data_IF_860158639347
#
_entry.id   IF_860158639347
#
_cell.length_a   1.000
_cell.length_b   1.000
_cell.length_c   1.000
_cell.angle_alpha   90.00
_cell.angle_beta   90.00
_cell.angle_gamma   90.00
#
_symmetry.space_group_name_H-M   'P 1'
#
loop_
_entity.id
_entity.type
_entity.pdbx_description
1 polymer ?
#
# COMPACT_ATOMS: atom_id res chain seq x y z
N UNK A 1 11.21 -64.33 -37.21
CA UNK A 1 12.02 -63.52 -35.92
C UNK A 1 11.14 -61.78 -36.13
N UNK A 2 10.69 -61.76 -35.15
CA UNK A 2 9.96 -60.22 -35.27
C UNK A 2 10.72 -59.38 -34.22
N UNK A 3 11.10 -58.23 -34.71
CA UNK A 3 11.99 -57.23 -34.13
C UNK A 3 11.18 -56.45 -33.65
N UNK A 4 10.86 -56.18 -31.82
CA UNK A 4 9.49 -55.00 -31.67
C UNK A 4 10.85 -53.81 -31.47
N UNK A 5 10.73 -52.81 -31.81
CA UNK A 5 11.29 -51.53 -31.80
C UNK A 5 10.42 -50.59 -30.96
N UNK A 6 10.97 -50.15 -29.12
CA UNK A 6 10.65 -49.56 -28.53
C UNK A 6 10.89 -48.18 -28.84
N UNK A 7 9.69 -47.65 -29.23
CA UNK A 7 9.87 -46.09 -29.35
C UNK A 7 10.06 -45.52 -27.85
N UNK A 8 11.27 -44.95 -27.40
CA UNK A 8 11.09 -43.82 -25.65
C UNK A 8 10.73 -42.25 -26.50
N UNK A 9 9.83 -42.23 -26.48
CA UNK A 9 9.53 -40.38 -26.45
C UNK A 9 9.69 -39.61 -24.75
N UNK A 10 10.93 -38.93 -25.12
CA UNK A 10 11.36 -38.02 -24.38
C UNK A 10 10.71 -36.88 -24.56
N UNK A 11 9.52 -36.80 -23.24
CA UNK A 11 8.58 -35.50 -22.66
C UNK A 11 10.12 -34.09 -22.27
N UNK A 12 9.71 -33.83 -23.48
CA UNK A 12 10.90 -32.33 -22.69
C UNK A 12 10.04 -30.89 -21.62
N UNK A 13 9.86 -31.58 -20.67
CA UNK A 13 9.33 -30.48 -19.77
C UNK A 13 10.32 -29.04 -20.05
N UNK A 14 9.33 -27.80 -21.33
CA UNK A 14 10.51 -26.87 -20.78
C UNK A 14 10.09 -25.92 -19.75
N UNK A 15 10.52 -25.62 -18.62
CA UNK A 15 10.29 -24.55 -17.81
C UNK A 15 10.31 -23.47 -17.93
N UNK A 16 9.26 -22.84 -18.76
CA UNK A 16 9.36 -21.11 -18.60
C UNK A 16 9.94 -20.29 -17.70
N UNK A 17 10.54 -19.37 -18.07
CA UNK A 17 11.49 -19.06 -17.07
C UNK A 17 10.90 -17.92 -16.27
N UNK A 18 10.04 -17.61 -15.13
CA UNK A 18 9.43 -16.99 -14.33
C UNK A 18 9.85 -15.43 -14.22
N UNK A 19 9.47 -15.18 -15.07
CA UNK A 19 10.22 -13.37 -15.18
C UNK A 19 10.07 -12.72 -13.53
N UNK A 20 11.24 -12.38 -12.79
CA UNK A 20 10.86 -11.95 -11.46
C UNK A 20 10.61 -10.78 -11.79
N UNK A 21 9.59 -10.25 -11.31
CA UNK A 21 9.38 -8.99 -11.00
C UNK A 21 10.21 -8.05 -10.28
N UNK A 22 10.76 -7.05 -11.50
CA UNK A 22 11.95 -6.27 -10.75
C UNK A 22 11.19 -5.38 -10.09
N UNK A 23 11.70 -5.05 -8.55
CA UNK A 23 10.91 -4.14 -7.90
C UNK A 23 11.54 -2.68 -7.80
N UNK A 24 11.19 -2.17 -9.21
CA UNK A 24 12.28 -1.03 -10.03
C UNK A 24 10.56 0.22 -9.61
N UNK A 25 9.50 0.23 -9.01
CA UNK A 25 8.82 0.64 -8.96
C UNK A 25 8.55 1.51 -7.35
N UNK A 26 8.18 2.77 -7.67
CA UNK A 26 8.57 3.97 -6.55
C UNK A 26 7.11 4.99 -6.19
N UNK A 27 6.53 4.94 -5.51
CA UNK A 27 5.27 5.59 -4.62
C UNK A 27 6.20 6.96 -3.77
N UNK A 28 5.60 8.25 -4.56
CA UNK A 28 5.67 9.40 -3.63
C UNK A 28 4.26 10.20 -3.45
N UNK A 29 4.33 10.01 -2.17
CA UNK A 29 2.90 10.73 -1.43
C UNK A 29 3.27 12.17 -0.90
N UNK A 30 2.44 13.11 -0.78
CA UNK A 30 1.99 14.49 -0.82
C UNK A 30 1.26 14.34 -0.11
N UNK A 31 1.25 14.88 1.38
CA UNK A 31 0.22 14.68 2.15
C UNK A 31 0.00 16.89 2.84
N UNK A 32 -1.42 17.15 2.48
CA UNK A 32 -1.82 18.38 2.73
C UNK A 32 -2.07 17.55 4.55
N UNK A 33 -1.75 19.05 5.32
CA UNK A 33 -2.31 18.55 6.58
C UNK A 33 -2.70 20.19 6.98
N UNK A 34 -3.62 20.35 8.23
CA UNK A 34 -4.22 21.17 8.94
C UNK A 34 -3.34 21.90 9.54
N UNK A 35 -2.58 20.79 10.78
CA UNK A 35 -1.45 21.88 11.83
C UNK A 35 -0.24 21.14 11.51
N UNK A 36 0.59 21.70 11.78
CA UNK A 36 1.80 21.69 11.46
C UNK A 36 3.27 21.46 12.60
N UNK A 37 2.34 20.31 13.41
CA UNK A 37 2.86 19.69 14.54
C UNK A 37 2.34 18.20 14.64
N UNK A 38 3.05 17.18 14.91
CA UNK A 38 3.06 15.83 15.20
C UNK A 38 3.91 15.19 13.95
N UNK A 39 3.71 13.85 13.60
CA UNK A 39 3.40 13.25 12.52
C UNK A 39 2.58 12.98 11.59
N UNK A 40 3.29 12.56 10.65
CA UNK A 40 2.27 11.97 9.44
C UNK A 40 2.09 10.59 9.26
N UNK A 41 1.51 9.21 10.20
CA UNK A 41 1.71 7.91 9.83
C UNK A 41 1.36 7.88 8.58
N UNK A 42 1.75 7.15 8.25
CA UNK A 42 2.04 6.32 6.36
C UNK A 42 1.85 4.94 6.50
N UNK A 43 0.87 4.06 5.96
CA UNK A 43 0.72 2.71 5.93
C UNK A 43 0.71 2.27 4.19
N UNK A 44 1.37 1.75 3.77
CA UNK A 44 1.11 1.27 2.59
C UNK A 44 0.70 -0.48 2.53
N UNK A 45 0.14 -0.76 1.55
CA UNK A 45 -0.50 -1.86 1.59
C UNK A 45 -1.09 -2.77 0.30
N UNK A 46 -0.08 -4.11 -0.03
CA UNK A 46 -0.55 -4.26 -1.40
C UNK A 46 -1.25 -5.44 -1.40
N UNK A 47 -2.54 -5.42 -0.45
CA UNK A 47 -4.13 -6.36 -0.85
C UNK A 47 -5.03 -5.81 -0.42
N UNK A 48 -5.94 -6.10 -0.85
CA UNK A 48 -7.97 -6.50 -0.44
C UNK A 48 -7.74 -6.08 1.18
N UNK A 49 -7.27 -7.83 1.27
CA UNK A 49 -7.37 -8.64 2.50
C UNK A 49 -6.53 -8.17 3.46
N UNK A 50 -5.28 -7.12 3.11
CA UNK A 50 -4.46 -6.80 4.43
C UNK A 50 -5.40 -5.12 4.53
N UNK A 51 -5.46 -4.54 3.71
CA UNK A 51 -5.86 -3.55 3.93
C UNK A 51 -7.91 -3.22 4.54
N UNK A 52 -8.24 -3.80 3.59
CA UNK A 52 -9.90 -4.16 4.74
C UNK A 52 -9.59 -5.26 5.64
N UNK A 53 -8.77 -5.69 6.02
CA UNK A 53 -9.36 -6.82 7.11
C UNK A 53 -8.46 -6.97 8.46
N UNK A 54 -7.68 -5.50 8.49
CA UNK A 54 -7.19 -4.82 10.08
C UNK A 54 -6.66 -5.71 10.85
N UNK A 55 -6.19 -7.11 10.16
CA UNK A 55 -5.39 -7.67 10.93
C UNK A 55 -3.91 -7.89 10.36
N UNK A 56 -3.80 -7.75 9.15
CA UNK A 56 -2.54 -7.85 8.48
C UNK A 56 -1.49 -7.15 8.45
N UNK A 57 -0.32 -6.72 8.41
CA UNK A 57 0.88 -6.00 8.67
C UNK A 57 0.67 -5.20 6.97
N UNK A 58 1.12 -3.81 7.06
CA UNK A 58 1.42 -3.04 6.00
C UNK A 58 2.70 -3.58 5.34
N UNK A 59 2.88 -3.80 4.11
CA UNK A 59 4.34 -3.41 3.40
C UNK A 59 5.16 -3.12 3.43
N UNK A 60 4.60 -1.54 4.00
CA UNK A 60 5.67 -0.72 3.96
C UNK A 60 4.78 0.33 5.36
N UNK A 61 5.78 1.03 6.49
CA UNK A 61 5.15 1.66 6.23
C UNK A 61 6.51 2.99 7.19
N UNK A 62 5.75 3.98 7.12
CA UNK A 62 6.92 5.53 7.37
C UNK A 62 6.17 6.55 8.12
N UNK A 63 6.63 7.51 9.36
CA UNK A 63 5.97 8.61 9.90
C UNK A 63 7.47 9.65 9.48
N UNK A 64 6.23 10.60 9.13
CA UNK A 64 6.97 11.83 8.61
C UNK A 64 6.44 13.27 9.17
N UNK A 65 7.56 14.11 9.90
CA UNK A 65 7.49 15.06 10.60
C UNK A 65 5.97 16.66 10.07
N UNK A 66 5.25 16.46 10.57
CA UNK A 66 4.01 17.85 9.86
C UNK A 66 4.56 18.99 9.87
N UNK A 67 6.06 19.23 10.65
CA UNK A 67 6.26 20.97 10.45
C UNK A 67 7.00 21.36 9.41
N UNK A 68 7.05 20.48 7.74
CA UNK A 68 7.29 21.17 6.69
C UNK A 68 6.76 20.82 5.81
N UNK A 69 7.38 20.48 4.58
CA UNK A 69 6.72 19.54 3.38
C UNK A 69 6.51 18.03 3.81
N UNK A 70 5.34 17.60 3.99
CA UNK A 70 4.68 16.26 4.19
C UNK A 70 5.25 15.36 3.13
N UNK A 71 5.89 14.65 2.77
CA UNK A 71 6.59 13.96 1.65
C UNK A 71 6.77 12.45 1.98
N UNK A 72 5.97 11.32 1.95
CA UNK A 72 6.66 9.99 1.82
C UNK A 72 7.33 9.13 0.94
N UNK A 73 8.03 8.72 0.87
CA UNK A 73 8.34 7.84 -0.26
C UNK A 73 8.77 6.65 -0.49
N UNK A 74 8.16 5.89 -0.65
CA UNK A 74 8.23 4.17 -1.18
C UNK A 74 8.90 3.86 -2.08
N UNK A 75 9.92 3.07 -1.94
CA UNK A 75 11.11 2.44 -2.99
C UNK A 75 11.16 0.70 -2.95
N UNK A 76 11.66 0.45 -3.83
CA UNK A 76 11.79 -0.90 -4.72
C UNK A 76 10.47 -1.80 -3.99
N UNK A 77 9.63 -1.34 -5.12
CA UNK A 77 8.29 -1.75 -4.78
C UNK A 77 7.82 -2.90 -6.06
N UNK A 78 7.54 -4.08 -5.93
CA UNK A 78 6.85 -4.78 -7.55
C UNK A 78 5.97 -3.99 -7.81
N UNK A 79 6.06 -4.15 -9.05
CA UNK A 79 4.73 -3.45 -9.71
C UNK A 79 3.40 -4.37 -9.49
N UNK A 80 2.67 -3.31 -9.22
CA UNK A 80 1.22 -4.17 -8.82
C UNK A 80 0.19 -3.18 -8.07
N UNK A 81 -0.90 -3.30 -7.66
CA UNK A 81 -2.22 -2.40 -6.83
C UNK A 81 -1.59 -2.14 -5.60
N UNK A 82 -1.60 -1.15 -5.47
CA UNK A 82 -1.30 -0.67 -3.60
C UNK A 82 -2.45 0.12 -3.08
N UNK A 83 -2.91 0.38 -1.65
CA UNK A 83 -3.60 1.59 -0.88
C UNK A 83 -2.57 2.28 -0.37
N UNK A 84 -2.95 3.41 0.50
CA UNK A 84 -2.59 3.87 1.53
C UNK A 84 -3.35 4.34 2.34
N UNK A 85 -3.06 3.90 4.24
CA UNK A 85 -4.03 4.69 4.92
C UNK A 85 -2.92 5.64 5.70
N UNK A 86 -3.30 7.15 5.79
CA UNK A 86 -2.49 7.99 6.64
C UNK A 86 -3.10 8.04 7.63
N UNK A 87 -2.98 8.67 8.81
CA UNK A 87 -3.16 9.62 9.84
C UNK A 87 -2.24 10.60 10.51
N UNK A 88 -2.98 11.69 10.69
CA UNK A 88 -2.05 12.75 11.30
C UNK A 88 -2.54 12.57 13.04
N UNK A 89 -0.84 12.19 13.57
CA UNK A 89 -0.72 12.12 14.76
C UNK A 89 -0.46 13.57 15.06
N UNK A 90 -1.21 14.32 15.69
CA UNK A 90 -0.94 15.53 16.31
C UNK A 90 -0.41 15.54 17.52
N UNK A 91 -0.59 14.87 18.44
CA UNK A 91 0.12 14.72 19.85
C UNK A 91 1.15 14.27 20.00
N UNK A 92 1.82 13.31 18.86
CA UNK A 92 2.62 12.44 18.94
C UNK A 92 3.18 11.46 19.40
N UNK A 93 1.92 10.38 20.05
CA UNK A 93 1.80 9.28 20.94
C UNK A 93 2.19 8.17 19.92
N UNK A 94 2.09 8.01 18.65
CA UNK A 94 2.05 7.24 17.76
C UNK A 94 0.65 6.55 17.31
N UNK A 95 -0.29 7.26 18.21
CA UNK A 95 -1.62 5.61 18.34
C UNK A 95 -2.81 7.10 17.44
N UNK A 96 -3.88 6.03 16.71
CA UNK A 96 -4.84 7.20 16.05
C UNK A 96 -6.21 6.65 17.25
N UNK A 97 -5.89 8.25 17.87
CA UNK A 97 -6.51 8.46 18.83
C UNK A 97 -7.64 8.43 18.50
N UNK A 98 -9.40 7.39 19.87
CA UNK A 98 -10.43 7.54 19.17
C UNK A 98 -11.46 8.01 20.67
N UNK A 99 -12.63 8.50 20.31
CA UNK A 99 -13.64 9.10 21.11
C UNK A 99 -14.01 7.79 21.92
N UNK A 100 -14.74 7.88 23.32
CA UNK A 100 -15.42 6.56 23.60
C UNK A 100 -16.35 5.87 22.70
N UNK A 101 -16.47 5.96 21.57
CA UNK A 101 -17.56 5.48 20.37
C UNK A 101 -16.76 4.57 19.42
N UNK A 102 -15.58 4.63 19.54
CA UNK A 102 -14.17 4.24 19.16
C UNK A 102 -14.19 5.12 17.56
N UNK A 103 -14.71 6.35 17.16
CA UNK A 103 -14.59 7.34 16.35
C UNK A 103 -13.20 7.68 16.43
N UNK A 104 -12.44 7.97 14.87
CA UNK A 104 -11.39 9.12 15.02
C UNK A 104 -11.35 10.12 15.20
N UNK A 105 -10.12 10.94 16.65
CA UNK A 105 -10.60 12.10 16.85
C UNK A 105 -9.30 12.97 16.03
N UNK A 106 -8.14 12.43 15.36
CA UNK A 106 -7.24 12.95 14.52
C UNK A 106 -7.50 12.57 13.54
N UNK A 107 -6.99 13.54 12.43
CA UNK A 107 -7.13 13.56 11.08
C UNK A 107 -6.69 12.40 10.15
N UNK A 108 -7.59 11.68 9.24
CA UNK A 108 -7.01 10.33 8.55
C UNK A 108 -7.37 11.06 7.23
N UNK A 109 -6.88 9.80 6.30
CA UNK A 109 -7.02 9.90 4.81
C UNK A 109 -6.52 8.77 4.29
N UNK A 110 -7.04 8.53 2.99
CA UNK A 110 -6.94 6.97 1.98
C UNK A 110 -6.24 7.72 0.79
N UNK A 111 -5.13 6.75 -0.03
CA UNK A 111 -5.14 7.28 -1.41
C UNK A 111 -6.47 7.04 -2.39
N UNK A 112 -5.95 8.04 -3.52
CA UNK A 112 -7.05 8.42 -4.22
C UNK A 112 -8.12 9.62 -3.44
N UNK A 113 -7.73 10.02 -2.39
CA UNK A 113 -8.36 10.63 -1.38
C UNK A 113 -9.94 10.09 -1.11
N UNK A 114 -10.06 8.96 -0.95
CA UNK A 114 -11.16 8.40 -0.76
C UNK A 114 -11.82 8.33 0.34
N UNK A 115 -13.26 8.20 0.36
CA UNK A 115 -13.45 8.34 0.95
C UNK A 115 -14.60 7.19 1.33
N UNK A 116 -14.97 6.62 2.75
CA UNK A 116 -15.65 5.79 3.13
C UNK A 116 -16.94 5.93 3.06
N UNK A 117 -17.69 4.98 3.16
CA UNK A 117 -19.55 5.35 3.32
C UNK A 117 -19.60 4.22 5.02
N UNK A 118 -20.50 5.21 5.84
CA UNK A 118 -20.58 4.87 7.16
C UNK A 118 -19.28 3.59 7.83
N UNK A 119 -18.07 4.23 7.55
CA UNK A 119 -16.72 3.64 8.24
C UNK A 119 -15.64 4.27 7.07
N UNK A 120 -14.70 3.46 7.69
CA UNK A 120 -13.52 3.77 6.36
C UNK A 120 -13.12 3.61 5.21
N UNK A 121 -12.82 4.45 3.92
CA UNK A 121 -12.50 3.83 2.89
C UNK A 121 -12.07 2.12 2.71
N UNK A 122 -12.91 1.36 1.64
CA UNK A 122 -12.25 0.40 1.43
C UNK A 122 -11.26 0.48 0.20
N UNK A 123 -10.68 -0.89 -0.01
CA UNK A 123 -9.64 -1.19 -1.19
C UNK A 123 -10.24 -1.34 -2.79
N UNK A 124 -11.39 -1.15 -2.80
CA UNK A 124 -11.72 -0.77 -4.30
C UNK A 124 -12.13 0.61 -4.66
N UNK A 125 -11.96 1.62 -3.55
CA UNK A 125 -11.95 3.00 -3.99
C UNK A 125 -10.42 3.49 -3.37
N UNK A 126 -9.85 2.80 -2.70
CA UNK A 126 -8.37 3.37 -2.14
C UNK A 126 -7.24 3.04 -3.01
N UNK A 127 -7.34 1.35 -3.83
CA UNK A 127 -5.89 1.28 -4.76
C UNK A 127 -5.85 2.25 -6.10
N UNK A 128 -4.63 1.66 -5.95
CA UNK A 128 -4.01 2.85 -7.48
C UNK A 128 -3.21 1.59 -7.98
N UNK A 129 -2.48 1.92 -9.23
CA UNK A 129 -1.81 0.91 -10.16
C UNK A 129 -0.57 1.59 -9.50
N UNK A 130 0.62 0.97 -9.34
CA UNK A 130 2.13 1.28 -9.93
C UNK A 130 3.01 0.49 -10.41
N UNK A 131 3.37 1.27 -11.52
CA UNK A 131 4.50 0.63 -12.10
C UNK A 131 5.83 1.55 -12.76
N UNK A 132 6.99 1.86 -12.71
CA UNK A 132 7.58 2.43 -12.48
C UNK A 132 7.46 3.92 -11.08
N UNK A 133 7.43 5.22 -11.23
CA UNK A 133 7.26 6.55 -10.24
C UNK A 133 5.59 6.37 -10.13
N UNK A 134 5.04 6.30 -9.55
CA UNK A 134 3.98 6.86 -8.92
C UNK A 134 3.60 7.75 -7.91
N UNK A 135 2.91 9.13 -8.32
CA UNK A 135 2.95 9.96 -7.38
C UNK A 135 1.25 10.39 -7.21
N UNK A 136 0.94 10.89 -5.92
CA UNK A 136 -0.54 11.28 -5.51
C UNK A 136 -0.10 12.37 -4.49
N UNK A 137 -1.31 13.74 -4.37
CA UNK A 137 -1.47 14.52 -3.17
C UNK A 137 -3.14 13.20 -2.69
N UNK A 138 -2.58 13.87 -1.14
CA UNK A 138 -3.72 13.06 -0.18
C UNK A 138 -3.72 14.39 0.54
N UNK A 139 -4.99 15.06 0.85
CA UNK A 139 -5.67 15.79 1.73
C UNK A 139 -6.34 14.77 3.05
N UNK A 140 -5.44 15.30 4.43
CA UNK A 140 -5.16 14.96 5.82
C UNK A 140 -6.70 15.30 6.13
N UNK A 141 -7.61 15.30 6.39
CA UNK A 141 -9.16 15.92 7.28
C UNK A 141 -9.58 15.64 8.10
#
# INVERSE_FOLDING_TARGET
>A
MIRLATAAAALLLTAAPALAQSADSKVVLTFETGARTGLVMVALYDSAAAFDGGSASPVAATAVPASGPVVATFENLPAGDYAVKAFHDVNGDGQMNTNPFGMPTEPYAFSNNAVGNMGPARWDRAHFAVSGETAQTISIR
#
